data_IF_458721318249
#
_entry.id   IF_458721318249
#
_cell.length_a   1.000
_cell.length_b   1.000
_cell.length_c   1.000
_cell.angle_alpha   90.00
_cell.angle_beta   90.00
_cell.angle_gamma   90.00
#
_symmetry.space_group_name_H-M   'P 1'
#
loop_
_entity.id
_entity.type
_entity.pdbx_description
1 polymer ?
#
# COMPACT_ATOMS: atom_id res chain seq x y z
N UNK A 1 15.48 -33.40 -47.47
CA UNK A 1 15.74 -31.78 -47.06
C UNK A 1 15.24 -31.14 -46.57
N UNK A 2 13.97 -31.58 -45.40
CA UNK A 2 12.97 -29.91 -45.32
C UNK A 2 13.29 -29.92 -43.76
N UNK A 3 13.87 -28.41 -44.06
CA UNK A 3 14.30 -27.62 -42.90
C UNK A 3 13.59 -27.30 -42.02
N UNK A 4 13.68 -27.61 -40.75
CA UNK A 4 13.03 -27.36 -39.20
C UNK A 4 12.68 -26.10 -38.80
N UNK A 5 12.01 -24.94 -39.31
CA UNK A 5 12.28 -23.65 -38.57
C UNK A 5 12.07 -24.02 -37.21
N UNK A 6 12.56 -23.77 -36.19
CA UNK A 6 13.39 -24.07 -34.87
C UNK A 6 12.61 -22.59 -34.50
N UNK A 7 11.32 -22.76 -33.84
CA UNK A 7 10.62 -21.55 -32.91
C UNK A 7 11.66 -21.50 -31.52
N UNK A 8 12.50 -20.69 -31.46
CA UNK A 8 13.15 -19.84 -30.46
C UNK A 8 11.97 -19.36 -29.48
N UNK A 9 11.15 -20.21 -28.80
CA UNK A 9 10.07 -19.70 -27.91
C UNK A 9 11.12 -18.67 -27.12
N UNK A 10 11.85 -17.41 -26.90
CA UNK A 10 11.92 -17.04 -25.79
C UNK A 10 11.09 -16.77 -24.60
N UNK A 11 11.29 -17.56 -23.80
CA UNK A 11 10.98 -17.74 -22.45
C UNK A 11 11.53 -16.23 -22.05
N UNK A 12 10.65 -15.46 -22.38
CA UNK A 12 10.52 -14.26 -21.44
C UNK A 12 10.85 -14.98 -19.67
N UNK A 13 12.01 -14.97 -19.38
CA UNK A 13 12.16 -15.31 -17.65
C UNK A 13 10.95 -13.93 -16.94
N UNK A 14 9.96 -14.22 -16.65
CA UNK A 14 9.37 -13.27 -15.61
C UNK A 14 9.92 -13.02 -14.71
N UNK A 15 9.90 -12.07 -13.97
CA UNK A 15 10.63 -11.49 -12.74
C UNK A 15 10.30 -12.00 -11.49
N UNK A 16 10.78 -12.09 -10.26
CA UNK A 16 10.72 -12.59 -9.47
C UNK A 16 10.19 -11.44 -8.18
N UNK A 17 8.57 -11.60 -7.98
CA UNK A 17 7.89 -9.97 -7.55
C UNK A 17 7.73 -10.64 -5.84
N UNK A 18 8.20 -9.36 -5.17
CA UNK A 18 7.77 -9.56 -3.50
C UNK A 18 6.63 -8.77 -4.16
N UNK A 19 5.57 -8.80 -2.92
CA UNK A 19 4.52 -8.33 -2.55
C UNK A 19 3.97 -8.15 -1.34
N UNK A 20 3.66 -6.76 -0.89
CA UNK A 20 3.73 -6.38 0.49
C UNK A 20 2.34 -6.76 1.27
N UNK A 21 2.28 -7.11 1.89
CA UNK A 21 1.17 -7.88 2.84
C UNK A 21 -0.46 -6.33 2.78
N UNK A 22 -1.39 -6.59 2.36
CA UNK A 22 -2.84 -5.86 2.30
C UNK A 22 -3.87 -6.44 3.09
N UNK A 23 -5.01 -5.94 3.46
CA UNK A 23 -6.12 -6.33 4.02
C UNK A 23 -7.23 -6.12 3.30
N UNK A 24 -8.68 -6.48 3.18
CA UNK A 24 -9.95 -6.29 2.92
C UNK A 24 -9.91 -5.93 1.40
N UNK A 25 -10.51 -4.92 1.56
CA UNK A 25 -11.02 -4.38 -0.29
C UNK A 25 -9.75 -4.35 -1.20
N UNK A 26 -8.51 -3.68 -0.30
CA UNK A 26 -7.34 -3.44 -0.72
C UNK A 26 -6.58 -4.89 -1.69
N UNK A 27 -6.46 -6.10 -0.48
CA UNK A 27 -6.55 -6.99 -1.02
C UNK A 27 -7.23 -8.01 -1.84
N UNK A 28 -8.89 -7.71 -2.27
CA UNK A 28 -9.75 -7.84 -3.03
C UNK A 28 -8.76 -7.08 -4.53
N UNK A 29 -8.77 -6.25 -4.40
CA UNK A 29 -8.37 -5.18 -5.78
C UNK A 29 -6.83 -5.93 -5.83
N UNK A 30 -6.11 -6.08 -5.18
CA UNK A 30 -4.75 -6.67 -5.44
C UNK A 30 -4.69 -8.17 -6.47
N UNK A 31 -5.68 -9.21 -5.89
CA UNK A 31 -5.86 -10.13 -6.39
C UNK A 31 -5.85 -10.34 -7.71
N UNK A 32 -6.65 -9.39 -8.89
CA UNK A 32 -5.98 -9.81 -10.25
C UNK A 32 -5.02 -9.04 -10.68
N UNK A 33 -4.44 -8.53 -10.49
CA UNK A 33 -3.04 -8.12 -10.95
C UNK A 33 -2.25 -8.68 -10.38
N UNK A 34 -1.89 -9.33 -9.85
CA UNK A 34 -0.87 -10.45 -9.07
C UNK A 34 -1.35 -11.75 -9.90
N UNK A 35 -2.76 -11.88 -9.94
CA UNK A 35 -2.76 -13.01 -11.42
C UNK A 35 -2.45 -12.40 -12.55
N UNK A 36 -2.51 -11.27 -12.89
CA UNK A 36 -2.16 -11.10 -14.29
C UNK A 36 -0.60 -11.06 -14.65
N UNK A 37 0.10 -10.81 -13.18
CA UNK A 37 1.55 -11.29 -13.32
C UNK A 37 1.95 -12.45 -13.56
N UNK A 38 1.29 -13.13 -12.83
CA UNK A 38 1.32 -14.51 -12.80
C UNK A 38 1.28 -15.40 -14.37
N UNK A 39 0.00 -14.94 -14.95
CA UNK A 39 -0.19 -14.91 -16.18
C UNK A 39 0.54 -14.41 -17.44
N UNK A 40 1.57 -13.52 -16.69
CA UNK A 40 2.66 -12.90 -17.78
C UNK A 40 4.45 -13.50 -17.66
N UNK A 41 4.02 -14.86 -16.66
CA UNK A 41 5.54 -15.47 -16.26
C UNK A 41 6.44 -15.08 -15.09
N UNK A 42 5.86 -13.95 -14.80
CA UNK A 42 5.93 -13.81 -13.36
C UNK A 42 6.04 -14.78 -11.96
N UNK A 43 7.20 -14.55 -11.16
CA UNK A 43 6.92 -15.29 -9.94
C UNK A 43 6.94 -14.10 -8.73
N UNK A 44 5.25 -14.55 -8.25
CA UNK A 44 4.50 -13.63 -7.08
C UNK A 44 4.76 -14.24 -5.94
N UNK A 45 5.36 -13.80 -4.80
CA UNK A 45 5.68 -14.07 -3.69
C UNK A 45 4.68 -12.99 -2.46
N UNK A 46 3.84 -13.08 -1.89
CA UNK A 46 3.16 -12.46 -1.27
C UNK A 46 3.18 -12.50 0.47
N UNK A 47 3.52 -11.37 1.23
CA UNK A 47 3.67 -11.68 2.65
C UNK A 47 2.28 -11.69 3.00
N UNK A 48 2.14 -12.42 4.32
CA UNK A 48 0.72 -12.46 4.87
C UNK A 48 1.32 -12.16 6.47
N UNK A 49 0.47 -11.52 6.99
CA UNK A 49 0.57 -11.27 8.81
C UNK A 49 0.05 -12.63 9.20
N UNK A 50 0.20 -13.25 10.44
CA UNK A 50 -0.38 -14.37 11.19
C UNK A 50 -1.61 -13.93 11.43
N UNK A 51 -1.79 -12.35 11.80
CA UNK A 51 -3.27 -11.99 12.45
C UNK A 51 -4.41 -11.66 10.68
N UNK A 52 -4.03 -12.56 9.94
CA UNK A 52 -4.77 -11.92 8.57
C UNK A 52 -6.39 -12.30 8.87
N UNK A 53 -6.59 -11.87 8.14
CA UNK A 53 -8.25 -12.01 8.39
C UNK A 53 -9.22 -12.15 6.88
N UNK A 54 -8.34 -11.59 5.89
CA UNK A 54 -8.86 -12.12 3.87
C UNK A 54 -7.90 -12.54 3.84
N UNK A 55 -6.86 -12.79 4.02
CA UNK A 55 -5.53 -13.33 2.98
C UNK A 55 -5.81 -14.82 3.77
N UNK A 56 -6.45 -15.84 3.22
CA UNK A 56 -6.53 -17.34 3.50
C UNK A 56 -5.68 -18.02 2.43
N UNK A 57 -4.55 -18.17 3.41
CA UNK A 57 -3.26 -18.96 2.44
C UNK A 57 -3.54 -20.73 2.53
N UNK A 58 -4.87 -21.22 2.43
CA UNK A 58 -5.84 -22.88 2.36
C UNK A 58 -6.20 -22.65 0.92
N UNK A 59 -6.51 -21.69 0.64
CA UNK A 59 -6.99 -20.82 -0.98
C UNK A 59 -6.04 -21.82 -2.01
N UNK A 60 -6.18 -22.67 -2.70
CA UNK A 60 -5.33 -22.49 -4.33
C UNK A 60 -5.07 -21.29 -4.90
N UNK A 61 -4.00 -21.10 -4.78
CA UNK A 61 -3.31 -19.53 -5.18
C UNK A 61 -2.25 -19.96 -6.48
N UNK A 62 -2.42 -19.11 -7.50
CA UNK A 62 -1.26 -19.76 -8.67
C UNK A 62 0.07 -18.49 -8.46
N UNK A 63 0.24 -17.98 -7.25
CA UNK A 63 1.15 -17.16 -6.27
C UNK A 63 1.80 -18.06 -5.11
N UNK A 64 2.57 -17.77 -4.47
CA UNK A 64 3.02 -17.95 -3.13
C UNK A 64 3.05 -16.87 -2.43
N UNK A 65 2.56 -17.93 -0.41
CA UNK A 65 2.37 -16.89 0.39
C UNK A 65 3.72 -17.05 1.08
N UNK A 66 4.25 -15.91 1.86
CA UNK A 66 5.12 -16.00 2.99
C UNK A 66 5.02 -15.57 4.15
N UNK A 67 4.10 -16.36 5.33
CA UNK A 67 3.81 -16.11 6.36
C UNK A 67 4.57 -14.97 7.56
N UNK A 68 4.31 -14.24 7.77
CA UNK A 68 5.61 -13.54 9.40
C UNK A 68 4.41 -13.75 10.60
N UNK A 69 5.31 -13.43 11.78
CA UNK A 69 4.88 -13.61 12.79
C UNK A 69 4.50 -11.66 13.21
N UNK A 70 3.50 -11.64 13.96
CA UNK A 70 2.54 -10.59 14.21
C UNK A 70 2.34 -10.50 15.76
N UNK A 71 2.62 -9.36 16.56
CA UNK A 71 1.87 -9.31 17.99
C UNK A 71 0.81 -8.79 18.30
N UNK A 72 0.12 -8.41 16.84
CA UNK A 72 -1.13 -7.98 16.61
C UNK A 72 -2.23 -9.40 17.11
N UNK A 73 -3.16 -9.59 17.87
CA UNK A 73 -4.50 -10.41 17.65
C UNK A 73 -5.33 -10.19 16.87
N UNK A 74 -5.88 -10.92 16.44
CA UNK A 74 -7.13 -11.12 15.21
C UNK A 74 -8.85 -9.97 15.00
N UNK A 75 -8.83 -10.02 16.79
CA UNK A 75 -9.98 -9.15 16.88
C UNK A 75 -9.28 -7.57 17.14
N UNK A 76 -8.30 -7.14 17.02
CA UNK A 76 -7.34 -5.50 17.26
C UNK A 76 -7.77 -5.51 15.74
N UNK A 77 -7.67 -6.41 14.88
CA UNK A 77 -7.82 -6.09 13.17
C UNK A 77 -9.35 -5.62 12.80
N UNK A 78 -10.51 -5.76 13.33
CA UNK A 78 -11.59 -5.65 13.32
C UNK A 78 -12.12 -3.86 13.05
N UNK A 79 -11.92 -3.43 11.98
CA UNK A 79 -12.66 -2.37 11.65
C UNK A 79 -13.79 -1.64 12.24
N UNK A 80 -14.03 -0.68 13.11
CA UNK A 80 -15.11 -0.37 13.44
C UNK A 80 -15.65 0.29 12.68
N UNK A 81 -17.13 -0.33 12.59
CA UNK A 81 -18.29 0.93 11.19
C UNK A 81 -18.17 2.13 11.68
N UNK A 82 -18.19 2.86 10.39
CA UNK A 82 -18.06 4.24 10.00
C UNK A 82 -19.45 5.23 10.08
N UNK A 83 -20.09 5.92 11.06
CA UNK A 83 -20.99 7.28 10.83
C UNK A 83 -20.09 8.17 10.60
N UNK A 84 -20.56 9.30 10.20
CA UNK A 84 -20.00 10.60 9.84
C UNK A 84 -20.69 11.71 10.02
N UNK A 85 -20.54 12.15 11.44
CA UNK A 85 -20.81 13.16 11.82
C UNK A 85 -19.88 14.10 12.36
N UNK A 86 -19.65 15.32 12.50
CA UNK A 86 -18.12 16.56 12.92
C UNK A 86 -17.88 16.19 14.54
N UNK A 87 -18.74 15.27 15.36
CA UNK A 87 -17.40 14.83 16.13
C UNK A 87 -16.38 14.11 15.94
N UNK A 88 -16.56 13.29 14.63
CA UNK A 88 -15.34 13.00 13.68
C UNK A 88 -14.16 12.93 13.93
N UNK A 89 -13.43 14.35 14.04
CA UNK A 89 -12.22 14.64 13.88
C UNK A 89 -11.13 13.96 15.21
N UNK A 90 -12.22 14.11 16.19
CA UNK A 90 -11.05 14.14 17.50
C UNK A 90 -10.75 12.16 17.58
N UNK A 91 -12.19 11.91 17.31
CA UNK A 91 -12.59 10.02 16.74
C UNK A 91 -11.59 9.36 15.56
N UNK A 92 -10.99 10.35 14.78
CA UNK A 92 -10.54 9.89 13.18
C UNK A 92 -8.99 10.41 13.84
N UNK A 93 -8.57 11.08 14.21
CA UNK A 93 -7.53 11.28 14.73
C UNK A 93 -7.17 10.15 15.63
N UNK A 94 -7.79 9.62 16.68
CA UNK A 94 -7.35 9.02 17.85
C UNK A 94 -7.21 7.08 16.59
N UNK A 95 -8.36 7.45 15.93
CA UNK A 95 -7.92 6.02 15.42
C UNK A 95 -7.56 6.23 13.80
N UNK A 96 -6.68 7.04 13.29
CA UNK A 96 -5.39 7.38 12.62
C UNK A 96 -4.41 6.97 13.28
N UNK A 97 -4.09 7.23 14.69
CA UNK A 97 -2.94 7.09 15.67
C UNK A 97 -3.00 5.56 16.13
N UNK A 98 -4.63 5.05 16.93
CA UNK A 98 -4.06 3.71 16.90
C UNK A 98 -3.57 2.78 15.59
N UNK A 99 -4.72 2.52 14.68
CA UNK A 99 -4.28 2.25 13.17
C UNK A 99 -2.31 2.72 12.97
N UNK A 100 -2.32 3.17 13.03
CA UNK A 100 -0.04 3.56 12.73
C UNK A 100 0.14 2.93 13.90
N UNK A 101 0.02 2.94 14.85
CA UNK A 101 0.36 1.88 16.32
C UNK A 101 0.53 0.51 15.99
N UNK A 102 -0.84 0.02 15.76
CA UNK A 102 -0.65 -1.48 15.16
C UNK A 102 -0.02 -1.63 13.90
N UNK A 103 0.03 -0.92 12.74
CA UNK A 103 1.03 -1.00 11.82
C UNK A 103 2.33 -0.98 11.70
N UNK A 104 2.72 -0.39 12.90
CA UNK A 104 4.30 -0.60 13.52
C UNK A 104 4.57 -1.80 14.01
N UNK A 105 3.75 -2.50 15.01
CA UNK A 105 3.68 -3.91 15.34
C UNK A 105 3.72 -5.00 13.64
N UNK A 106 2.77 -4.83 13.24
CA UNK A 106 3.20 -5.56 11.95
C UNK A 106 4.39 -5.22 10.82
N UNK A 107 4.77 -4.16 10.95
CA UNK A 107 6.46 -3.77 10.63
C UNK A 107 7.19 -4.37 11.26
N UNK A 108 7.34 -4.69 12.64
CA UNK A 108 8.36 -5.24 13.59
C UNK A 108 8.36 -6.63 13.19
N UNK A 109 6.98 -7.30 12.78
CA UNK A 109 7.44 -8.40 12.15
C UNK A 109 8.04 -8.88 11.25
N UNK A 110 8.04 -8.12 10.28
CA UNK A 110 8.78 -7.87 8.55
C UNK A 110 10.29 -7.84 9.30
N UNK A 111 10.61 -6.44 9.57
CA UNK A 111 11.78 -5.58 9.89
C UNK A 111 12.55 -6.11 11.42
N UNK A 112 12.21 -6.07 12.38
CA UNK A 112 12.68 -7.02 13.57
C UNK A 112 12.74 -8.40 13.43
N UNK A 113 12.20 -9.16 12.44
CA UNK A 113 12.69 -10.39 12.36
C UNK A 113 13.41 -10.90 11.82
N UNK A 114 14.49 -11.56 12.24
CA UNK A 114 16.00 -11.97 11.55
C UNK A 114 15.57 -12.76 10.62
N UNK A 115 14.72 -13.80 10.81
CA UNK A 115 14.31 -15.09 10.05
C UNK A 115 13.34 -14.35 8.72
N UNK A 116 12.43 -13.72 9.28
CA UNK A 116 11.97 -13.26 7.71
C UNK A 116 12.30 -12.45 6.84
N UNK A 117 13.42 -11.30 7.51
CA UNK A 117 14.25 -10.74 6.68
C UNK A 117 15.48 -11.35 5.80
N UNK A 118 16.34 -12.45 7.04
CA UNK A 118 17.11 -13.28 6.23
C UNK A 118 16.41 -13.95 5.06
N UNK A 119 15.21 -14.74 4.57
CA UNK A 119 14.24 -15.56 3.41
C UNK A 119 14.18 -14.28 2.74
N UNK A 120 13.90 -13.23 2.94
CA UNK A 120 13.70 -12.43 1.86
C UNK A 120 14.88 -11.70 1.10
N UNK A 121 15.79 -11.63 1.57
CA UNK A 121 17.28 -11.33 1.59
C UNK A 121 17.53 -12.30 0.39
N UNK A 122 17.75 -13.81 0.69
CA UNK A 122 17.75 -15.23 0.22
C UNK A 122 16.95 -15.09 -1.30
N UNK A 123 15.80 -15.13 -0.98
CA UNK A 123 15.00 -14.85 -2.55
C UNK A 123 14.95 -14.03 -3.47
N UNK A 124 15.93 -13.18 -3.20
CA UNK A 124 16.67 -12.41 -4.72
C UNK A 124 15.66 -12.02 -5.11
N UNK A 125 14.83 -11.46 -5.03
CA UNK A 125 13.45 -10.39 -5.81
C UNK A 125 14.08 -9.38 -6.76
N UNK A 126 13.22 -9.28 -8.12
CA UNK A 126 13.35 -7.82 -8.85
C UNK A 126 12.69 -6.67 -8.35
N UNK A 127 11.45 -6.70 -7.90
CA UNK A 127 10.42 -5.65 -7.53
C UNK A 127 9.89 -6.05 -6.51
N UNK A 128 9.58 -5.36 -5.44
CA UNK A 128 8.27 -4.74 -4.34
C UNK A 128 7.41 -3.92 -5.10
N UNK A 129 6.32 -4.86 -4.83
CA UNK A 129 4.93 -4.25 -5.29
C UNK A 129 4.26 -3.89 -4.20
N UNK A 130 3.34 -2.90 -3.81
CA UNK A 130 2.66 -2.68 -2.50
C UNK A 130 1.52 -1.31 -2.75
N UNK A 131 0.34 -2.08 -1.89
CA UNK A 131 -0.69 -1.01 -1.40
C UNK A 131 -0.31 0.08 -0.25
N UNK A 132 0.03 1.12 -0.77
CA UNK A 132 0.51 1.96 0.31
C UNK A 132 -0.43 2.38 1.66
N UNK A 133 -1.26 1.68 2.03
CA UNK A 133 -2.55 1.83 2.83
C UNK A 133 -1.75 1.30 4.04
N UNK A 134 -0.81 0.09 4.19
CA UNK A 134 -0.06 -0.39 4.93
C UNK A 134 1.87 0.19 4.62
N UNK A 135 2.36 1.02 5.78
CA UNK A 135 3.63 1.73 5.70
C UNK A 135 4.52 0.43 5.50
N UNK A 136 6.07 0.76 5.26
CA UNK A 136 6.72 -0.23 5.61
C UNK A 136 7.48 -0.74 4.30
N UNK A 137 6.58 -0.86 3.45
CA UNK A 137 7.10 -1.55 2.10
C UNK A 137 8.31 -0.38 0.82
N UNK A 138 8.69 0.87 1.30
CA UNK A 138 9.84 1.86 0.78
C UNK A 138 10.81 1.94 2.02
N UNK A 139 10.76 1.39 3.33
CA UNK A 139 11.96 0.67 3.72
C UNK A 139 12.47 -0.53 3.91
N UNK A 140 11.40 -1.30 3.55
CA UNK A 140 12.02 -2.75 3.11
C UNK A 140 12.51 -2.80 1.85
N UNK A 141 11.99 -2.36 0.79
CA UNK A 141 12.79 -2.29 -0.35
C UNK A 141 13.71 -1.24 -0.44
N UNK A 142 13.80 -0.26 0.41
CA UNK A 142 15.67 0.32 0.10
C UNK A 142 16.09 -0.62 1.20
N UNK A 143 15.91 -1.65 2.39
CA UNK A 143 16.99 -2.34 3.07
C UNK A 143 17.21 -3.96 1.54
N UNK A 144 16.35 -3.62 1.12
CA UNK A 144 16.55 -4.84 0.19
C UNK A 144 17.11 -4.35 -1.41
N UNK A 145 17.64 -2.92 -1.21
CA UNK A 145 17.93 -2.79 -2.81
C UNK A 145 16.72 -3.07 -4.06
N UNK A 146 15.84 -3.00 -3.55
CA UNK A 146 14.44 -3.48 -4.68
C UNK A 146 14.09 -1.84 -5.26
N UNK A 147 13.19 -2.11 -6.65
CA UNK A 147 12.41 -0.90 -6.67
C UNK A 147 11.46 -1.39 -6.16
N UNK A 148 10.47 -0.17 -5.99
CA UNK A 148 9.33 0.30 -5.19
C UNK A 148 8.12 -0.06 -6.79
N UNK A 149 6.90 -0.47 -6.66
CA UNK A 149 5.93 0.23 -7.20
C UNK A 149 4.51 0.29 -6.50
N UNK A 150 4.11 1.12 -6.69
CA UNK A 150 2.85 1.36 -5.95
C UNK A 150 1.65 0.86 -6.72
N UNK A 151 0.94 -0.34 -5.92
CA UNK A 151 -0.95 -0.12 -6.71
C UNK A 151 -1.94 0.35 -5.88
N UNK A 152 -2.37 1.14 -6.27
CA UNK A 152 -3.63 2.57 -5.16
C UNK A 152 -4.38 2.08 -5.86
N UNK A 153 -5.98 2.15 -5.54
CA UNK A 153 -7.07 2.88 -6.42
C UNK A 153 -7.43 4.46 -5.32
N UNK A 154 -7.00 4.58 -4.53
CA UNK A 154 -6.68 5.63 -4.07
C UNK A 154 -7.03 5.87 -2.72
N UNK A 155 -6.28 7.20 -2.40
CA UNK A 155 -5.68 7.31 -0.76
C UNK A 155 -6.81 8.62 -0.23
N UNK A 156 -7.14 8.71 0.72
CA UNK A 156 -7.86 9.77 1.83
C UNK A 156 -7.38 11.27 1.51
N UNK A 157 -8.22 11.54 0.75
CA UNK A 157 -8.34 13.17 -0.09
C UNK A 157 -6.76 13.15 -1.14
N UNK A 158 -6.60 12.11 -1.34
CA UNK A 158 -5.67 11.80 -2.79
C UNK A 158 -4.07 11.94 -1.79
N UNK A 159 -3.81 11.59 -0.73
CA UNK A 159 -2.50 11.99 -0.11
C UNK A 159 -1.40 11.29 -0.92
N UNK A 160 -1.30 10.11 -0.95
CA UNK A 160 -0.28 9.58 -1.58
C UNK A 160 -0.33 9.64 -3.28
N UNK A 161 -1.13 10.13 -3.59
CA UNK A 161 -1.33 10.32 -5.10
C UNK A 161 -0.98 11.72 -5.89
N UNK A 162 -0.98 13.01 -5.05
CA UNK A 162 -0.97 14.09 -4.91
C UNK A 162 0.63 14.21 -4.40
N UNK A 163 1.16 13.90 -3.47
CA UNK A 163 2.31 14.18 -2.94
C UNK A 163 3.70 13.11 -3.34
N UNK A 164 3.34 11.89 -3.11
CA UNK A 164 4.50 10.75 -3.81
C UNK A 164 4.03 10.63 -5.59
N UNK A 165 2.91 10.26 -5.92
CA UNK A 165 2.40 9.89 -7.31
C UNK A 165 2.87 11.14 -8.22
N UNK A 166 2.84 12.38 -7.52
CA UNK A 166 2.93 13.36 -8.73
C UNK A 166 0.86 13.68 -9.08
N UNK A 167 -0.09 13.09 -9.03
CA UNK A 167 -1.17 13.25 -9.43
C UNK A 167 -1.75 14.30 -9.28
N UNK A 168 -2.02 15.57 -9.73
CA UNK A 168 -2.99 16.91 -9.41
C UNK A 168 -4.15 16.66 -9.47
N UNK A 169 -4.68 17.15 -7.89
CA UNK A 169 -5.99 16.88 -7.73
C UNK A 169 -6.64 18.33 -6.67
N UNK A 170 -6.67 19.03 -8.06
CA UNK A 170 -7.19 20.60 -7.63
C UNK A 170 -8.45 20.93 -7.00
N UNK A 171 -8.10 20.82 -5.43
CA UNK A 171 -9.30 20.85 -4.50
C UNK A 171 -10.91 21.87 -4.79
N UNK A 172 -10.72 22.55 -5.69
CA UNK A 172 -12.10 23.22 -6.47
C UNK A 172 -12.36 22.13 -7.28
N UNK A 173 -12.34 21.36 -8.03
CA UNK A 173 -13.14 20.51 -8.46
C UNK A 173 -13.02 19.23 -8.61
N UNK A 174 -12.11 18.42 -7.63
CA UNK A 174 -12.08 17.05 -7.26
C UNK A 174 -12.19 16.72 -6.08
N UNK A 175 -13.51 15.83 -5.75
CA UNK A 175 -13.31 15.59 -4.37
C UNK A 175 -12.56 15.02 -3.77
N UNK A 176 -12.39 15.21 -2.57
CA UNK A 176 -11.32 14.55 -1.72
C UNK A 176 -12.38 12.99 -1.58
N UNK A 177 -11.91 12.10 -2.03
CA UNK A 177 -11.71 10.52 -1.01
C UNK A 177 -12.19 10.28 0.22
N UNK A 178 -13.40 9.78 0.18
CA UNK A 178 -14.40 10.02 1.47
C UNK A 178 -14.95 11.45 2.05
N UNK A 179 -14.70 12.26 1.57
CA UNK A 179 -15.62 13.24 1.71
C UNK A 179 -16.95 13.54 1.52
N UNK A 180 -17.91 11.97 0.97
CA UNK A 180 -18.95 12.21 0.31
C UNK A 180 -19.04 13.17 -0.87
N UNK A 181 -18.19 14.10 -1.08
CA UNK A 181 -18.90 15.22 -2.54
C UNK A 181 -18.73 14.50 -3.72
N UNK A 182 -19.07 14.65 -4.79
CA UNK A 182 -19.42 14.22 -5.86
C UNK A 182 -18.39 15.47 -6.73
N UNK A 183 -18.25 14.99 -8.15
CA UNK A 183 -17.35 15.88 -9.54
C UNK A 183 -18.04 17.10 -9.62
N UNK A 184 -19.92 17.12 -9.01
CA UNK A 184 -20.35 18.69 -9.09
C UNK A 184 -21.01 18.77 -7.53
N UNK A 185 -20.03 20.18 -7.54
CA UNK A 185 -19.96 20.63 -6.20
C UNK A 185 -20.14 22.73 -6.44
N UNK A 186 -21.38 23.25 -5.53
CA UNK A 186 -21.55 24.68 -5.47
C UNK A 186 -20.86 25.18 -5.08
N UNK A 187 -20.34 26.59 -4.81
CA UNK A 187 -19.15 27.18 -3.50
C UNK A 187 -19.37 26.77 -2.25
N UNK A 188 -20.31 26.23 -1.74
CA UNK A 188 -19.82 25.90 -0.17
C UNK A 188 -19.02 24.63 -0.03
N UNK A 189 -19.79 23.75 -1.04
CA UNK A 189 -19.12 21.99 -0.77
C UNK A 189 -17.60 22.32 -1.12
N UNK A 190 -17.18 23.08 -2.35
CA UNK A 190 -15.83 23.51 -2.76
C UNK A 190 -15.02 24.36 -1.75
N UNK A 191 -15.80 24.78 -1.06
CA UNK A 191 -14.78 25.98 0.61
C UNK A 191 -14.31 24.36 1.50
N UNK A 192 -15.78 23.65 1.30
CA UNK A 192 -15.19 22.36 2.26
C UNK A 192 -14.30 21.45 2.32
N UNK A 193 -14.72 21.10 0.71
CA UNK A 193 -13.58 20.03 -0.21
C UNK A 193 -11.78 20.80 0.29
N UNK A 194 -11.81 21.94 -0.24
CA UNK A 194 -10.46 22.53 0.33
C UNK A 194 -10.45 22.59 1.55
N UNK A 195 -10.77 22.33 2.94
CA UNK A 195 -10.63 22.71 4.41
C UNK A 195 -10.43 21.41 4.59
N UNK A 196 -11.20 19.84 4.16
CA UNK A 196 -11.11 18.78 4.13
C UNK A 196 -10.03 18.31 3.90
N UNK A 197 -9.00 18.53 2.78
CA UNK A 197 -8.14 18.32 2.42
C UNK A 197 -7.17 18.65 3.26
N UNK A 198 -7.24 20.05 3.49
CA UNK A 198 -6.25 20.86 4.30
C UNK A 198 -6.06 20.23 5.51
N UNK A 199 -7.08 20.04 6.23
CA UNK A 199 -7.92 19.48 7.56
C UNK A 199 -6.84 17.65 7.12
N UNK A 200 -6.99 16.91 6.65
CA UNK A 200 -6.78 15.42 6.12
C UNK A 200 -5.03 15.60 6.13
N UNK A 201 -4.61 16.44 5.40
CA UNK A 201 -2.73 17.16 4.56
C UNK A 201 -2.25 17.24 6.85
N UNK A 202 -3.02 17.43 7.23
CA UNK A 202 -2.25 17.89 8.63
C UNK A 202 -2.52 16.54 9.77
N UNK A 203 -3.53 16.00 9.58
CA UNK A 203 -3.33 14.87 10.49
C UNK A 203 -2.69 13.41 9.90
N UNK A 204 -2.34 13.53 8.57
CA UNK A 204 -1.43 12.29 7.86
C UNK A 204 -0.11 13.09 8.66
N UNK A 205 0.01 14.61 8.34
CA UNK A 205 1.75 15.00 8.47
C UNK A 205 2.27 14.57 10.26
N UNK A 206 1.40 15.13 11.06
CA UNK A 206 1.38 15.34 12.74
C UNK A 206 1.22 13.88 13.39
N UNK A 207 0.43 12.74 12.93
CA UNK A 207 0.21 11.85 13.54
C UNK A 207 0.86 10.86 12.22
N UNK A 208 -0.01 9.93 11.48
CA UNK A 208 0.94 9.22 10.69
C UNK A 208 2.10 9.47 10.34
N UNK A 209 2.62 10.21 9.24
CA UNK A 209 4.16 10.26 9.13
C UNK A 209 4.56 10.82 10.70
N UNK A 210 4.73 11.96 11.44
CA UNK A 210 5.33 11.70 12.34
C UNK A 210 5.78 10.16 13.05
N UNK A 211 5.07 9.62 12.93
CA UNK A 211 4.62 7.99 13.97
C UNK A 211 6.13 7.19 13.12
N UNK A 212 5.76 7.47 11.85
CA UNK A 212 6.28 6.50 10.69
C UNK A 212 7.85 6.84 11.12
N UNK A 213 7.87 8.06 10.68
CA UNK A 213 9.16 9.12 10.76
C UNK A 213 10.59 8.42 11.70
N UNK A 214 9.83 8.53 12.92
CA UNK A 214 10.14 8.16 14.55
C UNK A 214 10.72 7.01 14.06
N UNK A 215 10.21 5.81 13.91
CA UNK A 215 10.22 4.70 13.73
C UNK A 215 11.00 4.46 12.70
N UNK A 216 11.70 5.08 11.34
CA UNK A 216 12.35 4.95 10.45
C UNK A 216 13.61 5.44 11.00
N UNK A 217 13.58 6.34 11.74
CA UNK A 217 15.01 7.12 12.24
C UNK A 217 15.37 5.81 13.58
N UNK A 218 14.49 5.36 14.06
CA UNK A 218 15.17 4.25 15.09
C UNK A 218 16.01 3.17 14.49
N UNK A 219 15.64 2.60 13.61
CA UNK A 219 15.95 1.51 12.72
C UNK A 219 17.35 1.78 11.42
N UNK A 220 17.37 3.12 10.76
CA UNK A 220 18.54 3.54 10.17
C UNK A 220 18.94 4.26 9.90
N UNK A 221 18.74 5.57 11.57
CA UNK A 221 19.54 6.58 11.27
C UNK A 221 18.30 7.28 10.10
N UNK A 222 18.87 9.23 10.06
CA UNK A 222 18.19 9.82 8.68
C UNK A 222 18.04 9.28 8.24
N UNK A 223 16.55 8.90 7.47
CA UNK A 223 16.01 8.01 6.52
C UNK A 223 15.76 8.90 4.97
N UNK A 224 16.37 9.44 3.96
CA UNK A 224 16.59 10.27 3.18
C UNK A 224 15.45 10.54 2.12
N UNK A 225 14.26 11.40 2.47
CA UNK A 225 12.96 11.31 1.70
C UNK A 225 13.20 12.77 0.66
N UNK A 226 12.63 12.78 -0.19
CA UNK A 226 13.12 13.57 -1.58
C UNK A 226 12.22 14.52 -1.36
N UNK A 227 11.02 14.14 -0.82
CA UNK A 227 9.79 15.29 -1.06
C UNK A 227 9.27 14.97 0.68
N UNK A 228 9.21 15.34 1.29
CA UNK A 228 8.70 15.29 3.18
C UNK A 228 8.21 14.50 3.20
N UNK A 229 8.22 13.22 2.98
CA UNK A 229 7.79 11.78 2.64
C UNK A 229 7.61 10.61 2.13
N UNK A 230 8.03 10.86 1.15
CA UNK A 230 8.00 9.72 0.21
C UNK A 230 9.61 9.78 -0.41
N UNK A 231 9.59 8.69 -0.88
CA UNK A 231 11.11 7.74 -1.76
C UNK A 231 11.11 7.84 -3.19
N UNK A 232 11.78 8.38 -3.63
CA UNK A 232 11.65 8.08 -5.77
C UNK A 232 11.19 6.58 -5.92
N UNK A 233 9.23 6.77 -6.12
CA UNK A 233 8.89 5.96 -6.12
C UNK A 233 7.89 5.98 -7.47
N UNK A 234 7.37 4.17 -8.32
CA UNK A 234 6.68 4.27 -9.27
C UNK A 234 5.50 4.12 -8.79
N UNK A 235 4.30 4.93 -9.85
CA UNK A 235 2.83 4.55 -8.99
C UNK A 235 2.15 3.62 -10.24
N UNK A 236 1.57 2.05 -10.66
CA UNK A 236 0.99 1.91 -11.26
C UNK A 236 -0.74 2.73 -11.09
N UNK A 237 -0.82 3.18 -12.03
CA UNK A 237 -2.01 4.04 -12.26
C UNK A 237 -2.75 3.24 -13.16
N UNK A 238 -3.66 2.04 -12.86
CA UNK A 238 -4.62 1.36 -13.54
C UNK A 238 -5.77 2.16 -13.80
N UNK A 239 -6.23 2.15 -14.82
CA UNK A 239 -7.18 2.96 -15.44
C UNK A 239 -8.60 2.39 -15.46
N UNK A 240 -8.73 1.77 -14.05
CA UNK A 240 -9.72 0.97 -13.87
C UNK A 240 -11.66 1.90 -14.30
N UNK A 241 -11.40 1.97 -15.93
CA UNK A 241 -12.60 2.86 -15.98
C UNK A 241 -13.61 2.27 -15.63
N UNK A 242 -14.04 1.12 -15.15
CA UNK A 242 -15.10 0.10 -15.09
C UNK A 242 -15.69 -0.75 -13.82
N UNK A 243 -15.32 0.16 -12.66
CA UNK A 243 -16.00 -0.25 -11.69
C UNK A 243 -16.50 1.16 -10.61
N UNK A 244 -17.52 1.97 -10.96
CA UNK A 244 -18.22 2.75 -10.34
C UNK A 244 -19.45 2.01 -10.17
N UNK A 245 -19.68 1.47 -8.78
CA UNK A 245 -21.37 1.40 -8.35
C UNK A 245 -21.43 2.00 -7.17
#
# INVERSE_FOLDING_TARGET
>A
MRGATLWWLVFANGGNILVWYTEGSHWINMKPVLETLVDRGHQVTVLVPSASMFMNKSEPSRFSYEPFNVSVSKEDMRFSHFDVYLEIYIKFTSMIRNNIQNNLKFLDGVLKSETTMKKLKERKYDLLLSDPIYPGSDLTADILGLPLVFSLRFSIAHNWERLCGQLPAPHSFVPGPMSKLTDKMDFLERVWNFLYFALQDAVYDYVFWAELDKYYSEGKGEYPRNKKHCVTTHFLWTTYSSMII
#
